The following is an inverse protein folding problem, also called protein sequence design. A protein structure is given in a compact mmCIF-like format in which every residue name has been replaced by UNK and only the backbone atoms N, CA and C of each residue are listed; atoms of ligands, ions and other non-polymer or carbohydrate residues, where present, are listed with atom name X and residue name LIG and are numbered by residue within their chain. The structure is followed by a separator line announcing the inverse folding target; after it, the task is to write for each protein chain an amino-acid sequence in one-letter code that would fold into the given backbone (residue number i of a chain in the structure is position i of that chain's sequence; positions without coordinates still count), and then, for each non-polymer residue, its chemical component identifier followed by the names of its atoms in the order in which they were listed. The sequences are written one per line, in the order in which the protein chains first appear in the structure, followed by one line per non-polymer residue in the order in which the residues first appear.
data_IF_251625875529
#
_entry.id   IF_251625875529
#
_cell.length_a   1.000
_cell.length_b   1.000
_cell.length_c   1.000
_cell.angle_alpha   90.00
_cell.angle_beta   90.00
_cell.angle_gamma   90.00
#
_symmetry.space_group_name_H-M   'P 1'
#
loop_
_entity.id
_entity.type
_entity.pdbx_description
1 polymer ?
#
# COMPACT_ATOMS: atom_id res chain seq x y z
N UNK A 1 2.67 40.41 46.06
CA UNK A 1 2.96 40.18 44.51
C UNK A 1 3.66 41.63 43.88
N UNK A 2 5.12 41.25 44.29
CA UNK A 2 6.38 41.80 43.63
C UNK A 2 6.74 41.71 42.11
N UNK A 3 5.33 41.22 41.58
CA UNK A 3 5.61 41.38 39.89
C UNK A 3 6.32 40.77 39.42
N UNK A 4 7.24 39.97 40.04
CA UNK A 4 8.64 39.23 39.73
C UNK A 4 8.07 37.64 38.91
N UNK A 5 6.65 37.39 39.09
CA UNK A 5 6.51 36.48 37.97
C UNK A 5 5.03 36.65 37.28
N UNK A 6 5.13 35.49 36.41
CA UNK A 6 4.11 35.29 35.28
C UNK A 6 2.72 34.45 36.06
N UNK A 7 1.72 34.59 35.54
CA UNK A 7 0.71 33.65 35.75
C UNK A 7 1.06 32.24 35.46
N UNK A 8 0.09 31.10 35.59
CA UNK A 8 0.40 29.75 35.27
C UNK A 8 -0.26 29.64 33.76
N UNK A 9 -0.97 30.30 33.15
CA UNK A 9 -1.10 30.42 31.49
C UNK A 9 0.19 31.23 30.95
N UNK A 10 0.35 32.14 31.52
CA UNK A 10 1.92 32.99 31.46
C UNK A 10 3.45 32.11 31.17
N UNK A 11 3.22 31.02 31.90
CA UNK A 11 4.53 30.13 32.10
C UNK A 11 4.17 29.34 31.09
N UNK A 12 2.96 28.63 30.87
CA UNK A 12 2.50 27.43 29.62
C UNK A 12 2.94 28.39 27.77
N UNK A 13 2.40 29.37 27.93
CA UNK A 13 2.72 30.15 26.90
C UNK A 13 4.26 30.27 26.83
N UNK A 14 5.31 30.53 27.66
CA UNK A 14 6.41 30.86 27.73
C UNK A 14 6.86 29.31 27.54
N UNK A 15 6.28 28.79 27.83
CA UNK A 15 7.33 27.11 27.63
C UNK A 15 6.88 26.49 26.03
N UNK A 16 5.70 26.88 25.91
CA UNK A 16 5.48 26.35 24.21
C UNK A 16 6.36 27.27 23.31
N UNK A 17 6.95 28.73 23.53
CA UNK A 17 7.68 29.84 23.09
C UNK A 17 9.25 28.91 23.14
N UNK A 18 9.24 28.43 24.16
CA UNK A 18 10.62 27.99 24.61
C UNK A 18 10.65 26.11 23.51
N UNK A 19 9.70 25.52 23.43
CA UNK A 19 9.82 24.17 22.75
C UNK A 19 9.59 24.90 21.30
N UNK A 20 9.19 25.81 20.81
CA UNK A 20 8.74 26.24 19.28
C UNK A 20 10.32 26.71 19.26
N UNK A 21 11.57 27.22 19.69
CA UNK A 21 12.48 27.49 19.98
C UNK A 21 13.84 26.74 19.38
N UNK A 22 13.42 25.36 20.30
CA UNK A 22 13.71 24.50 20.01
C UNK A 22 13.66 23.74 18.87
N UNK A 23 12.86 23.42 18.81
CA UNK A 23 12.37 22.57 17.22
C UNK A 23 12.75 23.72 15.90
N UNK A 24 13.09 25.17 15.91
CA UNK A 24 13.67 25.79 14.82
C UNK A 24 15.13 25.70 14.91
N UNK A 25 16.09 25.45 16.62
CA UNK A 25 17.05 24.71 16.81
C UNK A 25 17.54 23.90 16.05
N UNK A 26 16.85 22.78 16.02
CA UNK A 26 16.80 21.67 15.72
C UNK A 26 16.86 21.52 14.09
N UNK A 27 16.07 22.67 13.30
CA UNK A 27 15.51 22.58 12.30
C UNK A 27 16.41 23.27 11.17
N UNK A 28 17.62 24.10 11.73
CA UNK A 28 18.69 25.26 11.17
C UNK A 28 19.99 24.58 11.73
N UNK A 29 20.20 23.55 12.65
CA UNK A 29 21.83 23.14 12.81
C UNK A 29 21.58 21.71 12.62
N UNK A 30 20.75 20.72 13.09
CA UNK A 30 20.52 19.08 12.64
C UNK A 30 20.01 19.08 11.56
N UNK A 31 18.70 19.11 11.36
CA UNK A 31 18.00 19.00 9.59
C UNK A 31 19.09 19.07 8.93
N UNK A 32 19.74 19.91 8.58
CA UNK A 32 20.70 19.82 7.16
C UNK A 32 21.85 18.93 7.75
N UNK A 33 22.38 18.63 8.59
CA UNK A 33 22.92 17.50 8.30
C UNK A 33 22.27 16.08 7.86
N UNK A 34 21.23 16.15 8.28
CA UNK A 34 19.80 14.79 7.67
C UNK A 34 20.62 14.35 6.15
N UNK A 35 20.68 15.59 5.44
CA UNK A 35 21.12 15.68 3.72
C UNK A 35 22.74 14.94 3.32
N UNK A 36 23.46 14.86 4.15
CA UNK A 36 24.42 13.55 4.22
C UNK A 36 24.32 12.22 4.33
N UNK A 37 23.25 12.04 4.72
CA UNK A 37 22.56 10.59 4.82
C UNK A 37 21.54 9.97 4.22
N UNK A 38 21.19 11.38 3.20
CA UNK A 38 20.06 10.96 2.36
C UNK A 38 20.97 9.99 1.07
N UNK A 39 20.05 9.06 0.65
CA UNK A 39 20.25 7.83 -0.38
C UNK A 39 18.88 8.54 -1.44
N UNK A 40 19.36 8.69 -2.47
CA UNK A 40 18.19 8.50 -3.97
C UNK A 40 17.77 7.58 -4.13
N UNK A 41 16.06 8.02 -4.84
CA UNK A 41 15.52 6.85 -5.26
C UNK A 41 15.89 6.51 -6.10
N UNK A 42 15.70 5.28 -6.24
CA UNK A 42 16.19 4.23 -7.25
C UNK A 42 14.52 3.43 -7.39
N UNK A 43 14.42 3.47 -8.76
CA UNK A 43 13.19 2.51 -8.84
C UNK A 43 13.17 1.21 -8.76
N UNK A 44 12.15 0.17 -8.78
CA UNK A 44 12.26 -1.23 -8.26
C UNK A 44 12.16 -1.39 -10.00
N UNK A 45 13.01 -2.64 -10.24
CA UNK A 45 13.36 -3.33 -11.71
C UNK A 45 12.38 -4.09 -11.82
N UNK A 46 12.13 -4.96 -13.41
CA UNK A 46 11.11 -5.56 -13.65
C UNK A 46 11.32 -7.08 -12.91
N UNK A 47 11.98 -7.12 -12.13
CA UNK A 47 12.78 -8.38 -11.18
C UNK A 47 12.11 -8.26 -10.03
N UNK A 48 11.65 -7.24 -9.23
CA UNK A 48 10.87 -6.62 -8.45
C UNK A 48 9.24 -6.79 -8.23
N UNK A 49 8.74 -7.92 -8.78
CA UNK A 49 7.27 -7.32 -8.67
C UNK A 49 6.56 -7.60 -7.58
N UNK A 50 7.32 -8.24 -6.61
CA UNK A 50 6.11 -8.06 -5.35
C UNK A 50 6.34 -7.01 -4.25
N UNK A 51 5.43 -6.53 -3.86
CA UNK A 51 4.93 -5.32 -2.81
C UNK A 51 4.66 -5.69 -1.45
N UNK A 52 5.53 -5.78 -0.63
CA UNK A 52 5.37 -5.65 0.80
C UNK A 52 4.90 -4.82 1.37
N UNK A 53 4.26 -5.01 2.29
CA UNK A 53 3.54 -3.48 3.47
C UNK A 53 3.80 -3.85 4.64
N UNK A 54 4.09 -3.76 5.47
CA UNK A 54 4.81 -3.44 6.69
C UNK A 54 3.77 -2.21 7.50
N UNK A 55 3.38 -2.19 8.72
CA UNK A 55 2.55 -1.77 9.72
C UNK A 55 3.44 -1.55 11.07
N UNK A 56 4.10 -0.07 11.34
CA UNK A 56 4.68 -0.14 12.65
C UNK A 56 4.08 1.09 13.21
N UNK A 57 3.43 0.79 14.85
CA UNK A 57 3.18 1.58 15.74
C UNK A 57 4.20 2.45 16.60
N UNK A 58 5.65 2.91 16.07
CA UNK A 58 6.33 3.31 16.56
C UNK A 58 6.30 2.78 18.01
N UNK A 59 5.84 3.32 18.97
CA UNK A 59 6.06 3.46 20.67
C UNK A 59 5.33 2.43 20.85
N UNK A 60 3.79 1.78 20.33
CA UNK A 60 3.14 1.10 20.62
C UNK A 60 2.98 -0.10 20.17
N UNK A 61 2.84 -1.50 21.29
CA UNK A 61 2.69 -2.56 21.27
C UNK A 61 1.64 -3.16 20.60
N UNK A 62 1.11 -2.80 19.36
CA UNK A 62 -0.25 -3.40 18.67
C UNK A 62 -0.36 -5.01 18.18
N UNK A 63 -1.41 -5.31 18.00
CA UNK A 63 -1.38 -6.53 17.57
C UNK A 63 -1.41 -6.75 16.35
N UNK A 64 -1.63 -5.88 15.27
CA UNK A 64 -1.48 -5.62 14.04
C UNK A 64 -0.20 -5.30 13.71
N UNK A 65 0.49 -4.78 14.40
CA UNK A 65 2.09 -5.12 14.06
C UNK A 65 3.00 -6.13 13.15
N UNK A 66 2.78 -7.24 13.86
CA UNK A 66 3.33 -8.41 12.68
C UNK A 66 2.50 -8.66 11.65
N UNK A 67 1.39 -8.07 11.24
CA UNK A 67 0.85 -8.77 9.77
C UNK A 67 1.70 -7.86 9.08
N UNK A 68 1.91 -8.74 7.96
CA UNK A 68 2.46 -8.49 6.37
C UNK A 68 1.49 -8.68 5.53
N UNK A 69 1.64 -7.70 4.72
CA UNK A 69 0.74 -8.17 3.34
C UNK A 69 1.65 -7.82 2.28
N UNK A 70 1.45 -8.93 1.39
CA UNK A 70 2.05 -9.04 -0.30
C UNK A 70 0.93 -8.46 -1.45
N UNK A 71 1.19 -7.72 -2.10
CA UNK A 71 0.54 -7.08 -3.20
C UNK A 71 1.44 -7.61 -4.60
N UNK A 72 0.67 -8.46 -5.59
CA UNK A 72 1.91 -8.49 -6.77
C UNK A 72 0.87 -8.42 -7.90
N UNK A 73 0.89 -7.86 -9.56
CA UNK A 73 0.55 -8.13 -10.58
C UNK A 73 0.84 -9.36 -10.78
N UNK A 74 -0.83 -10.43 -11.41
CA UNK A 74 -0.04 -11.65 -11.88
C UNK A 74 0.39 -11.87 -13.86
N UNK A 75 0.55 -10.18 -14.20
CA UNK A 75 1.29 -10.19 -15.34
C UNK A 75 2.60 -9.69 -15.38
N UNK A 76 2.85 -9.39 -14.33
CA UNK A 76 4.23 -8.80 -13.98
C UNK A 76 5.66 -9.68 -13.29
N UNK A 77 4.46 -11.13 -13.18
CA UNK A 77 5.89 -12.06 -12.79
C UNK A 77 6.49 -12.41 -13.84
N UNK A 78 7.75 -12.55 -13.75
CA UNK A 78 8.50 -13.17 -14.91
C UNK A 78 7.76 -14.54 -15.37
N UNK A 79 8.30 -14.86 -16.40
CA UNK A 79 8.63 -16.94 -16.52
C UNK A 79 6.79 -17.23 -16.95
N UNK A 80 5.68 -16.68 -16.77
CA UNK A 80 4.74 -17.13 -16.89
C UNK A 80 3.77 -16.62 -17.56
N UNK A 81 3.40 -17.92 -19.12
CA UNK A 81 2.17 -18.11 -19.91
C UNK A 81 1.10 -17.08 -19.94
N UNK A 82 0.76 -16.97 -21.01
CA UNK A 82 -0.85 -16.47 -21.01
C UNK A 82 -1.62 -17.94 -20.13
N UNK A 83 -1.91 -19.01 -20.27
CA UNK A 83 -2.64 -19.92 -19.57
C UNK A 83 -1.70 -19.86 -18.14
N UNK A 84 -0.91 -20.13 -17.83
CA UNK A 84 -0.59 -20.30 -16.63
C UNK A 84 -0.90 -19.06 -15.74
N UNK A 85 -0.62 -17.67 -16.49
CA UNK A 85 -1.31 -16.31 -15.47
C UNK A 85 -2.83 -16.84 -15.25
N UNK A 86 -3.48 -17.25 -16.14
CA UNK A 86 -5.33 -17.34 -16.14
C UNK A 86 -5.21 -18.19 -15.12
N UNK A 87 -4.41 -19.55 -15.03
CA UNK A 87 -4.78 -20.50 -13.87
C UNK A 87 -4.51 -20.03 -12.58
N UNK A 88 -3.05 -18.92 -12.61
CA UNK A 88 -3.00 -18.34 -10.83
C UNK A 88 -3.79 -17.58 -10.63
N UNK A 89 -4.60 -16.63 -11.74
CA UNK A 89 -5.47 -16.04 -11.26
C UNK A 89 -7.19 -17.12 -10.59
N UNK A 90 -7.01 -18.04 -11.54
CA UNK A 90 -8.20 -18.60 -10.83
C UNK A 90 -8.00 -19.44 -9.53
N UNK A 91 -6.66 -19.60 -9.12
CA UNK A 91 -5.86 -20.22 -8.32
C UNK A 91 -6.28 -19.40 -6.59
N UNK A 92 -5.97 -18.27 -6.97
CA UNK A 92 -5.94 -17.57 -5.97
C UNK A 92 -7.05 -16.45 -5.58
N UNK A 93 -7.93 -16.96 -6.73
CA UNK A 93 -9.81 -16.80 -6.49
C UNK A 93 -10.08 -14.98 -5.84
N UNK A 94 -10.67 -15.04 -4.42
CA UNK A 94 -11.20 -13.95 -4.30
C UNK A 94 -10.05 -12.91 -3.62
N UNK A 95 -8.61 -13.07 -3.05
CA UNK A 95 -7.76 -12.28 -3.31
C UNK A 95 -7.48 -11.75 -4.53
N UNK A 96 -7.46 -11.77 -5.83
CA UNK A 96 -7.46 -11.18 -7.04
C UNK A 96 -8.40 -10.29 -7.36
N UNK A 97 -8.28 -9.26 -7.41
CA UNK A 97 -9.18 -8.06 -8.04
C UNK A 97 -9.03 -7.70 -9.90
N UNK A 98 -10.11 -8.25 -10.10
CA UNK A 98 -10.45 -8.01 -11.65
C UNK A 98 -10.13 -6.28 -12.19
N UNK A 99 -10.81 -5.31 -11.42
CA UNK A 99 -10.85 -3.55 -12.18
C UNK A 99 -8.94 -3.41 -11.88
N UNK A 100 -8.22 -3.66 -10.63
CA UNK A 100 -7.02 -3.39 -10.73
C UNK A 100 -6.11 -4.24 -11.04
N UNK A 101 -6.26 -5.12 -11.33
CA UNK A 101 -5.45 -6.82 -12.09
C UNK A 101 -4.12 -7.33 -10.84
N UNK A 102 -4.77 -6.68 -9.25
CA UNK A 102 -4.00 -6.82 -8.26
C UNK A 102 -4.18 -8.17 -7.53
N UNK A 103 -3.11 -8.74 -7.20
CA UNK A 103 -3.22 -9.84 -5.99
C UNK A 103 -3.04 -9.34 -4.74
N UNK A 104 -3.64 -9.19 -3.91
CA UNK A 104 -3.17 -9.05 -2.92
C UNK A 104 -3.60 -10.44 -1.34
N UNK A 105 -2.53 -10.43 -0.73
CA UNK A 105 -2.80 -11.62 0.22
C UNK A 105 -1.92 -11.24 1.94
N UNK A 106 -2.68 -11.57 3.00
CA UNK A 106 -1.73 -10.81 4.14
C UNK A 106 -1.91 -12.29 5.16
N UNK A 107 -0.48 -12.22 5.68
CA UNK A 107 -0.49 -13.07 6.82
C UNK A 107 -0.57 -12.22 8.03
N UNK A 108 -0.82 -12.95 9.10
CA UNK A 108 -0.86 -12.54 10.61
C UNK A 108 -0.62 -13.44 11.73
N UNK A 109 -0.11 -15.00 11.47
CA UNK A 109 -0.53 -15.58 12.38
C UNK A 109 1.06 -15.93 12.81
N UNK A 110 1.95 -15.54 12.83
CA UNK A 110 2.80 -15.50 13.64
C UNK A 110 3.38 -14.15 14.15
N UNK A 111 3.80 -13.82 15.71
CA UNK A 111 4.17 -12.91 16.42
C UNK A 111 5.26 -11.63 15.67
N UNK A 112 5.68 -12.68 14.84
CA UNK A 112 7.15 -12.07 14.12
C UNK A 112 6.50 -11.76 12.71
N UNK A 113 7.04 -10.95 12.24
CA UNK A 113 6.60 -9.95 10.34
C UNK A 113 7.49 -10.92 9.93
N UNK A 114 8.80 -11.03 9.99
CA UNK A 114 9.30 -11.42 9.86
C UNK A 114 9.12 -13.23 8.95
N UNK A 115 8.46 -13.48 10.36
CA UNK A 115 7.94 -15.23 10.02
C UNK A 115 6.54 -15.16 9.46
N UNK A 116 6.21 -14.25 9.57
CA UNK A 116 4.52 -13.81 8.59
C UNK A 116 4.95 -13.51 7.30
N UNK A 117 6.31 -13.19 6.78
CA UNK A 117 6.88 -12.88 5.97
C UNK A 117 7.32 -14.07 4.55
N UNK A 118 8.26 -14.68 5.90
CA UNK A 118 8.58 -16.27 5.26
C UNK A 118 7.49 -17.06 4.38
N UNK A 119 6.09 -17.34 5.41
CA UNK A 119 5.03 -17.68 4.86
C UNK A 119 4.53 -17.75 3.94
N UNK A 120 4.60 -16.14 3.86
CA UNK A 120 3.88 -15.66 2.38
C UNK A 120 4.66 -16.01 1.21
N UNK A 121 6.34 -15.90 1.26
CA UNK A 121 6.76 -16.18 0.47
C UNK A 121 6.82 -17.73 0.33
N UNK A 122 6.46 -19.02 1.10
CA UNK A 122 6.65 -20.37 1.07
C UNK A 122 4.98 -20.63 0.18
N UNK A 123 4.22 -19.57 0.44
CA UNK A 123 2.72 -19.81 0.11
C UNK A 123 2.73 -19.32 -1.45
N UNK A 124 3.77 -18.30 -1.84
CA UNK A 124 3.64 -17.78 -3.34
C UNK A 124 4.42 -18.79 -4.00
N UNK A 125 5.64 -19.24 -3.32
CA UNK A 125 6.52 -20.45 -4.12
C UNK A 125 5.78 -21.81 -4.16
N UNK A 126 4.91 -22.37 -3.08
CA UNK A 126 3.89 -23.34 -4.01
C UNK A 126 2.49 -23.15 -4.79
N UNK A 127 1.85 -21.64 -5.05
CA UNK A 127 1.40 -21.59 -6.15
C UNK A 127 1.97 -21.16 -7.18
N UNK A 128 3.19 -21.04 -7.44
CA UNK A 128 4.37 -20.81 -8.23
C UNK A 128 4.75 -22.02 -8.91
N UNK A 129 4.80 -22.92 -8.52
CA UNK A 129 4.47 -24.31 -8.23
C UNK A 129 3.61 -25.30 -8.60
N UNK A 130 2.61 -24.59 -8.17
CA UNK A 130 1.61 -25.71 -8.82
C UNK A 130 0.91 -25.11 -10.20
N UNK A 131 0.82 -23.56 -10.63
CA UNK A 131 0.85 -23.19 -11.78
C UNK A 131 1.72 -24.10 -12.43
N UNK A 132 3.21 -23.45 -12.75
CA UNK A 132 3.94 -24.13 -13.32
C UNK A 132 4.07 -25.71 -13.79
N UNK A 133 3.55 -26.95 -12.64
CA UNK A 133 3.94 -28.37 -12.65
C UNK A 133 2.79 -28.68 -12.34
N UNK A 134 1.53 -28.25 -12.47
CA UNK A 134 0.05 -28.68 -11.90
C UNK A 134 -0.15 -29.18 -13.52
N UNK A 135 -0.70 -30.71 -13.45
CA UNK A 135 -1.36 -31.41 -14.69
C UNK A 135 -2.62 -30.71 -15.30
N UNK A 136 -2.93 -29.78 -14.58
CA UNK A 136 -4.64 -28.93 -15.05
C UNK A 136 -4.47 -27.91 -15.14
N UNK A 137 -5.06 -27.56 -16.24
CA UNK A 137 -4.84 -25.92 -16.76
C UNK A 137 -6.06 -24.90 -16.36
N UNK A 138 -7.47 -25.72 -15.85
CA UNK A 138 -8.14 -25.31 -15.31
C UNK A 138 -9.06 -24.21 -16.93
N UNK A 139 -9.09 -24.66 -18.25
CA UNK A 139 -9.36 -23.92 -19.26
C UNK A 139 -11.05 -23.74 -19.30
N UNK A 140 -11.40 -24.90 -18.56
CA UNK A 140 -13.10 -25.41 -18.80
C UNK A 140 -13.79 -24.29 -17.57
N UNK A 141 -12.87 -23.96 -16.44
CA UNK A 141 -13.08 -23.20 -15.41
C UNK A 141 -13.52 -21.95 -15.84
N UNK A 142 -14.76 -21.14 -16.12
CA UNK A 142 -14.59 -19.33 -15.78
C UNK A 142 -14.23 -18.55 -14.77
N UNK A 143 -13.64 -17.61 -15.09
CA UNK A 143 -13.11 -16.63 -13.96
C UNK A 143 -14.40 -16.41 -13.38
N UNK A 144 -13.88 -16.79 -11.55
CA UNK A 144 -14.98 -15.78 -10.68
C UNK A 144 -14.62 -14.33 -10.38
N UNK A 145 -15.62 -13.76 -10.21
CA UNK A 145 -15.34 -12.11 -9.95
C UNK A 145 -16.39 -11.73 -9.07
N UNK A 146 -16.99 -12.76 -8.28
CA UNK A 146 -18.29 -12.12 -7.58
C UNK A 146 -17.91 -11.64 -6.66
N UNK A 147 -17.02 -11.64 -6.01
CA UNK A 147 -16.32 -11.21 -4.81
C UNK A 147 -15.81 -9.58 -5.14
N UNK A 148 -15.85 -9.09 -6.12
CA UNK A 148 -15.12 -7.82 -6.53
C UNK A 148 -16.79 -7.26 -6.86
N UNK A 149 -17.65 -8.06 -7.23
CA UNK A 149 -18.94 -7.11 -8.10
C UNK A 149 -19.82 -6.38 -6.67
N UNK A 150 -18.96 -5.86 -5.71
CA UNK A 150 -20.46 -4.82 -4.60
C UNK A 150 -19.94 -3.59 -4.16
N UNK A 151 -18.86 -3.54 -5.35
CA UNK A 151 -18.15 -1.53 -4.95
C UNK A 151 -18.46 -0.91 -6.11
N UNK A 152 -18.38 -1.27 -7.22
CA UNK A 152 -19.22 -0.55 -8.87
C UNK A 152 -20.89 0.26 -7.95
N UNK A 153 -21.68 -0.07 -7.20
CA UNK A 153 -22.61 0.04 -7.21
C UNK A 153 -22.77 1.15 -5.83
N UNK A 154 -21.55 1.33 -4.76
CA UNK A 154 -21.72 1.79 -3.15
C UNK A 154 -21.07 3.27 -3.53
N UNK A 155 -20.12 3.25 -4.30
CA UNK A 155 -18.70 4.52 -4.75
C UNK A 155 -20.12 5.63 -5.48
N UNK A 156 -20.78 6.14 -4.38
CA UNK A 156 -21.53 7.50 -5.70
C UNK A 156 -20.23 8.18 -6.28
N UNK A 157 -20.98 8.43 -7.81
CA UNK A 157 -20.37 9.21 -8.63
C UNK A 157 -19.13 9.32 -9.57
N UNK A 158 -18.37 7.65 -9.07
CA UNK A 158 -17.13 7.98 -9.97
C UNK A 158 -17.52 7.23 -11.69
N UNK A 159 -19.00 6.72 -11.54
CA UNK A 159 -19.38 6.73 -13.41
C UNK A 159 -19.87 8.23 -14.00
N UNK A 160 -20.39 9.02 -13.11
CA UNK A 160 -20.40 10.41 -13.55
C UNK A 160 -19.17 10.80 -14.04
N UNK A 161 -18.97 10.81 -15.60
CA UNK A 161 -18.09 12.13 -16.32
C UNK A 161 -18.71 13.14 -16.54
N UNK A 162 -18.00 14.21 -16.50
CA UNK A 162 -18.60 15.32 -16.92
C UNK A 162 -18.80 15.35 -18.55
N UNK A 163 -20.02 14.87 -19.34
CA UNK A 163 -20.15 14.58 -20.70
C UNK A 163 -19.43 15.43 -21.25
N UNK A 164 -18.52 14.93 -22.56
CA UNK A 164 -17.74 15.81 -23.29
C UNK A 164 -18.60 17.08 -23.97
N UNK A 165 -19.83 16.61 -24.35
CA UNK A 165 -20.68 17.95 -25.05
C UNK A 165 -20.70 18.93 -24.47
N UNK A 166 -20.44 18.27 -23.33
CA UNK A 166 -20.66 19.92 -21.95
C UNK A 166 -19.87 20.70 -22.21
N UNK A 167 -18.46 20.63 -22.73
CA UNK A 167 -17.30 21.27 -22.46
C UNK A 167 -17.51 22.41 -23.58
N UNK A 168 -17.55 23.61 -23.21
CA UNK A 168 -17.39 24.93 -23.67
C UNK A 168 -16.05 24.70 -24.95
N UNK A 169 -16.58 24.04 -25.85
CA UNK A 169 -15.41 24.69 -26.72
C UNK A 169 -15.93 25.66 -27.73
N UNK A 170 -15.21 26.22 -28.95
CA UNK A 170 -15.33 27.66 -29.20
C UNK A 170 -16.54 27.17 -30.65
N UNK A 171 -17.01 26.03 -30.80
CA UNK A 171 -18.56 25.74 -32.00
C UNK A 171 -19.43 26.21 -30.73
N UNK A 172 -19.26 25.64 -29.45
CA UNK A 172 -20.42 25.81 -28.37
C UNK A 172 -20.53 27.28 -27.91
N UNK A 173 -19.75 28.02 -28.36
CA UNK A 173 -19.50 29.33 -27.38
C UNK A 173 -20.10 30.68 -28.57
N UNK A 174 -20.26 29.91 -29.80
CA UNK A 174 -20.91 30.83 -30.87
C UNK A 174 -22.34 30.38 -30.47
#
# INVERSE_FOLDING_TARGET
FEGDDLTATGHAELDAHRELREFARIAAWEMPLLSKLARPFSPPTKQQPLRFRYTTHLHETHPSSPKVVVEFCPTDLPSLTTTQTSKLIKLVGSRYNPATQIVKMSCDRHTDSRANKAELLSMLDALLKEVKEGKDNFEDVPFDFRHADTKRTRRRGEWLVFPEEWKMTEERRK
#
